data_IF_586347470053
#
_entry.id   IF_586347470053
#
_cell.length_a   1.000
_cell.length_b   1.000
_cell.length_c   1.000
_cell.angle_alpha   90.00
_cell.angle_beta   90.00
_cell.angle_gamma   90.00
#
_symmetry.space_group_name_H-M   'P 1'
#
loop_
_entity.id
_entity.type
_entity.pdbx_description
1 polymer ?
#
# COMPACT_ATOMS: atom_id res chain seq x y z
N UNK A 1 -8.39 -26.90 19.66
CA UNK A 1 -7.89 -25.30 19.23
C UNK A 1 -7.87 -25.36 17.58
N UNK A 2 -8.19 -23.77 17.09
CA UNK A 2 -8.21 -23.32 15.97
C UNK A 2 -7.20 -22.69 15.13
N UNK A 3 -6.87 -22.89 14.19
CA UNK A 3 -5.87 -22.02 13.72
C UNK A 3 -6.31 -20.62 13.36
N UNK A 4 -5.28 -19.71 13.92
CA UNK A 4 -5.71 -18.04 13.67
C UNK A 4 -5.54 -17.81 11.94
N UNK A 5 -6.43 -16.52 11.74
CA UNK A 5 -6.59 -16.50 10.31
C UNK A 5 -5.05 -16.00 9.70
N UNK A 6 -4.11 -15.32 10.70
CA UNK A 6 -2.83 -15.28 10.24
C UNK A 6 -2.25 -16.13 10.34
N UNK A 7 -2.74 -17.87 10.16
CA UNK A 7 -1.74 -18.74 10.09
C UNK A 7 -0.73 -18.78 10.91
N UNK A 8 -0.24 -17.63 12.41
CA UNK A 8 0.68 -17.72 13.36
C UNK A 8 0.37 -18.09 14.47
N UNK A 9 -0.42 -18.25 15.00
CA UNK A 9 -1.27 -19.04 16.15
C UNK A 9 -2.05 -19.89 16.26
N UNK A 10 -2.19 -20.59 16.85
CA UNK A 10 -3.34 -21.54 17.60
C UNK A 10 -4.26 -21.19 18.65
N UNK A 11 -5.38 -20.80 18.87
CA UNK A 11 -6.17 -20.53 20.03
C UNK A 11 -7.07 -21.53 20.15
N UNK A 12 -6.54 -22.02 21.48
CA UNK A 12 -7.51 -23.41 22.33
C UNK A 12 -8.80 -22.24 23.36
N UNK A 13 -9.49 -23.04 23.25
CA UNK A 13 -10.87 -23.03 23.95
C UNK A 13 -10.76 -24.10 24.54
N UNK A 14 -10.91 -23.99 26.46
CA UNK A 14 -11.19 -24.86 27.01
C UNK A 14 -12.43 -24.88 27.08
N UNK A 15 -13.64 -25.64 26.77
CA UNK A 15 -15.27 -26.11 26.96
C UNK A 15 -15.61 -26.57 28.00
N UNK A 16 -16.68 -26.33 28.90
CA UNK A 16 -17.23 -27.22 30.20
C UNK A 16 -18.98 -26.86 30.40
N UNK A 17 -19.09 -27.63 29.98
CA UNK A 17 -20.61 -27.92 29.66
C UNK A 17 -21.18 -26.84 28.52
N UNK A 18 -20.86 -26.87 27.47
CA UNK A 18 -20.79 -26.20 26.22
C UNK A 18 -20.30 -24.49 26.64
N UNK A 19 -20.01 -24.45 27.43
CA UNK A 19 -19.59 -22.70 27.94
C UNK A 19 -17.60 -22.74 27.85
N UNK A 20 -17.28 -21.76 26.76
CA UNK A 20 -16.02 -21.58 27.13
C UNK A 20 -15.09 -21.07 28.52
N UNK A 21 -14.80 -21.41 29.31
CA UNK A 21 -14.30 -21.42 30.78
C UNK A 21 -13.31 -20.82 30.63
N UNK A 22 -12.02 -21.07 29.64
CA UNK A 22 -10.90 -20.47 29.70
C UNK A 22 -10.39 -19.89 28.08
N UNK A 23 -9.70 -19.08 27.48
CA UNK A 23 -9.26 -18.95 26.23
C UNK A 23 -7.79 -18.76 26.20
N UNK A 24 -6.69 -19.19 25.80
CA UNK A 24 -5.46 -18.74 25.67
C UNK A 24 -4.68 -19.10 24.77
N UNK A 25 -4.42 -18.14 23.99
CA UNK A 25 -3.40 -18.20 22.83
C UNK A 25 -1.92 -18.77 23.07
N UNK A 26 -1.68 -19.82 22.47
CA UNK A 26 -0.37 -20.83 22.31
C UNK A 26 0.68 -20.16 21.38
N UNK A 27 1.71 -19.74 21.20
CA UNK A 27 2.67 -19.43 20.01
C UNK A 27 2.84 -20.63 19.25
N UNK A 28 3.15 -20.47 17.84
CA UNK A 28 3.28 -21.67 17.02
C UNK A 28 4.11 -22.70 17.46
N UNK A 29 5.67 -22.34 18.14
CA UNK A 29 6.41 -23.47 18.28
C UNK A 29 6.23 -24.68 19.26
N UNK A 30 5.17 -24.92 19.57
CA UNK A 30 4.61 -26.41 20.20
C UNK A 30 3.88 -26.94 19.32
N UNK A 31 3.23 -26.25 18.74
CA UNK A 31 2.12 -27.01 17.30
C UNK A 31 2.40 -27.85 16.18
N UNK A 32 3.84 -27.18 15.91
CA UNK A 32 4.78 -28.08 14.92
C UNK A 32 5.01 -29.76 15.05
N UNK A 33 5.49 -29.99 16.36
CA UNK A 33 5.35 -31.67 16.23
C UNK A 33 3.98 -32.39 16.56
N UNK A 34 3.16 -31.71 17.25
CA UNK A 34 1.67 -31.98 17.16
C UNK A 34 1.19 -32.28 15.20
N UNK A 35 1.44 -31.21 14.77
CA UNK A 35 1.14 -30.80 13.45
C UNK A 35 2.29 -32.49 12.43
N UNK A 36 3.47 -32.22 12.69
CA UNK A 36 4.35 -33.74 12.16
C UNK A 36 3.85 -34.92 12.39
N UNK A 37 3.40 -35.08 13.92
CA UNK A 37 2.80 -36.64 14.23
C UNK A 37 1.45 -36.76 13.61
N UNK A 38 0.18 -36.19 13.54
CA UNK A 38 -0.73 -36.20 12.84
C UNK A 38 -0.90 -36.17 11.32
N UNK A 39 0.42 -35.68 10.84
CA UNK A 39 0.71 -35.82 9.59
C UNK A 39 0.59 -37.04 8.87
N UNK A 40 1.58 -37.86 9.64
CA UNK A 40 1.79 -39.34 10.13
C UNK A 40 0.70 -40.22 10.15
N UNK A 41 0.12 -40.01 11.34
CA UNK A 41 -1.18 -41.09 12.10
C UNK A 41 -2.58 -40.71 11.37
N UNK A 42 -2.88 -39.56 11.14
CA UNK A 42 -4.45 -39.35 10.52
C UNK A 42 -5.61 -39.37 11.16
N UNK A 43 -5.21 -40.52 12.12
CA UNK A 43 -6.61 -40.83 12.84
C UNK A 43 -6.59 -40.35 13.92
N UNK A 44 -8.06 -40.76 14.70
CA UNK A 44 -7.93 -40.18 16.37
C UNK A 44 -7.19 -40.74 17.08
N UNK A 45 -6.33 -40.02 17.68
CA UNK A 45 -5.20 -40.81 19.08
C UNK A 45 -5.89 -40.76 19.88
N UNK A 46 -6.34 -42.12 20.89
CA UNK A 46 -6.31 -42.64 22.42
C UNK A 46 -5.14 -42.86 22.91
N UNK A 47 -5.02 -42.11 23.97
CA UNK A 47 -4.18 -42.53 25.36
C UNK A 47 -4.06 -44.01 25.20
N UNK A 48 -4.76 -44.79 24.96
CA UNK A 48 -4.93 -46.40 25.68
C UNK A 48 -4.38 -47.31 24.12
N UNK A 49 -4.46 -46.59 22.97
CA UNK A 49 -4.23 -47.12 22.01
C UNK A 49 -2.79 -47.69 21.97
N UNK A 50 -2.31 -48.99 21.91
CA UNK A 50 -1.09 -49.82 21.53
C UNK A 50 -0.80 -49.16 20.42
N UNK A 51 -0.84 -48.58 18.92
CA UNK A 51 -0.05 -48.21 18.05
C UNK A 51 -0.35 -46.53 18.39
N UNK A 52 -0.35 -46.17 19.29
CA UNK A 52 -0.01 -44.65 19.43
C UNK A 52 1.24 -44.45 19.34
N UNK A 53 2.07 -43.22 18.21
CA UNK A 53 3.43 -42.70 18.60
C UNK A 53 3.87 -42.20 19.87
N UNK A 54 4.59 -42.44 20.19
CA UNK A 54 5.42 -42.04 21.36
C UNK A 54 5.26 -40.47 21.60
N UNK A 55 5.79 -39.98 20.39
CA UNK A 55 5.41 -38.06 20.24
C UNK A 55 3.95 -37.89 20.91
N UNK A 56 2.82 -38.42 20.14
CA UNK A 56 1.49 -38.00 20.91
C UNK A 56 1.45 -38.39 21.77
N UNK A 57 1.84 -39.67 22.83
CA UNK A 57 1.46 -39.76 23.69
C UNK A 57 2.14 -39.03 24.73
N UNK A 58 3.71 -38.39 24.64
CA UNK A 58 4.24 -37.48 25.62
C UNK A 58 3.14 -36.25 25.28
N UNK A 59 3.10 -35.46 24.34
CA UNK A 59 1.66 -34.72 24.09
C UNK A 59 0.51 -34.47 25.15
N UNK A 60 -0.09 -36.15 24.92
CA UNK A 60 -1.37 -36.23 25.53
C UNK A 60 -1.06 -36.44 27.30
N UNK A 61 -0.01 -37.23 28.00
CA UNK A 61 0.13 -37.21 28.89
C UNK A 61 0.71 -35.39 29.77
N UNK A 62 1.47 -34.67 28.81
CA UNK A 62 1.56 -33.42 29.06
C UNK A 62 0.09 -33.00 29.49
N UNK A 63 -0.42 -33.12 28.62
CA UNK A 63 -1.48 -32.27 28.73
C UNK A 63 -2.33 -32.75 28.89
N UNK A 64 -2.89 -33.75 30.40
CA UNK A 64 -3.34 -34.79 30.75
C UNK A 64 -5.11 -35.02 30.14
N UNK A 65 -4.85 -35.33 28.46
CA UNK A 65 -5.88 -35.24 27.43
C UNK A 65 -5.58 -36.80 27.22
N UNK A 66 -7.27 -37.61 26.89
CA UNK A 66 -7.37 -38.29 26.63
C UNK A 66 -7.06 -39.15 25.23
N UNK A 67 -8.41 -37.93 24.59
CA UNK A 67 -8.50 -38.59 23.04
C UNK A 67 -7.77 -36.73 22.29
N UNK A 68 -7.64 -37.26 21.30
CA UNK A 68 -6.51 -35.88 20.32
C UNK A 68 -7.66 -36.56 19.06
N UNK A 69 -8.41 -35.57 17.99
CA UNK A 69 -9.34 -35.71 17.24
C UNK A 69 -8.55 -34.54 15.90
N UNK A 70 -8.00 -34.86 15.38
CA UNK A 70 -7.77 -33.98 14.10
C UNK A 70 -8.69 -33.49 12.94
N UNK A 71 -8.72 -32.41 12.55
CA UNK A 71 -9.65 -31.72 11.60
C UNK A 71 -8.88 -31.95 10.28
N UNK A 72 -9.09 -32.67 9.76
CA UNK A 72 -8.04 -32.96 8.33
C UNK A 72 -9.01 -32.49 7.69
N UNK A 73 -8.46 -31.79 5.98
CA UNK A 73 -9.23 -31.44 4.84
C UNK A 73 -7.90 -32.04 3.88
N UNK A 74 -8.53 -33.24 3.06
CA UNK A 74 -7.50 -33.85 2.21
C UNK A 74 -6.22 -34.55 2.88
N UNK A 75 -5.21 -33.06 2.48
CA UNK A 75 -3.86 -33.54 3.17
C UNK A 75 -3.65 -33.14 4.20
N UNK A 76 -4.22 -31.81 4.72
CA UNK A 76 -3.94 -30.15 5.55
C UNK A 76 -4.43 -30.66 6.87
N UNK A 77 -4.17 -30.70 7.41
CA UNK A 77 -4.45 -30.20 9.14
C UNK A 77 -4.86 -28.96 9.41
N UNK A 78 -5.90 -28.38 10.35
CA UNK A 78 -6.63 -27.71 10.07
C UNK A 78 -7.04 -27.08 11.50
N UNK A 79 -6.55 -28.46 12.30
CA UNK A 79 -6.82 -28.07 14.03
C UNK A 79 -7.06 -29.30 14.73
N UNK A 80 -6.90 -29.19 15.63
CA UNK A 80 -7.38 -30.51 16.75
C UNK A 80 -8.51 -30.13 17.98
N UNK A 81 -9.48 -31.25 18.30
CA UNK A 81 -10.34 -31.17 19.14
C UNK A 81 -9.28 -32.13 20.62
N UNK A 82 -9.04 -31.66 21.92
CA UNK A 82 -8.32 -32.40 22.68
C UNK A 82 -9.56 -32.69 23.78
N UNK A 83 -10.13 -33.57 24.36
CA UNK A 83 -11.28 -34.07 25.06
C UNK A 83 -10.37 -34.90 25.96
N UNK A 84 -10.40 -34.23 27.20
CA UNK A 84 -10.05 -34.78 28.70
C UNK A 84 -10.63 -35.76 29.09
N UNK A 85 -12.18 -36.06 28.77
CA UNK A 85 -12.66 -37.20 29.45
C UNK A 85 -13.59 -37.13 27.98
N UNK A 86 -13.36 -38.43 27.23
CA UNK A 86 -13.96 -38.91 26.16
C UNK A 86 -15.46 -39.78 26.65
N UNK A 87 -16.58 -39.60 25.77
CA UNK A 87 -17.58 -39.70 25.59
C UNK A 87 -17.27 -41.77 25.79
N UNK A 88 -17.97 -42.46 26.53
CA UNK A 88 -18.14 -43.63 27.44
C UNK A 88 -19.55 -44.39 26.45
N UNK A 89 -19.65 -43.94 25.07
CA UNK A 89 -20.75 -44.24 24.17
C UNK A 89 -19.99 -45.34 22.73
N UNK A 90 -20.20 -46.33 22.76
CA UNK A 90 -19.97 -47.12 21.47
C UNK A 90 -19.99 -46.43 20.17
N UNK A 91 -20.35 -45.16 20.18
CA UNK A 91 -20.89 -45.01 19.04
C UNK A 91 -20.17 -43.23 18.53
N UNK A 92 -19.40 -42.83 19.97
CA UNK A 92 -18.90 -41.86 20.45
C UNK A 92 -17.63 -41.35 19.14
N UNK A 93 -16.69 -42.56 18.89
CA UNK A 93 -15.94 -42.56 17.98
C UNK A 93 -16.46 -42.45 16.90
N UNK A 94 -17.07 -42.83 15.97
CA UNK A 94 -17.47 -42.18 14.88
C UNK A 94 -18.32 -41.56 14.37
N UNK A 95 -19.20 -40.74 15.55
CA UNK A 95 -19.53 -39.26 15.42
C UNK A 95 -18.56 -38.23 15.79
N UNK A 96 -17.44 -38.49 16.39
CA UNK A 96 -16.63 -37.71 16.58
C UNK A 96 -15.79 -37.12 15.50
N UNK A 97 -15.57 -38.75 14.42
CA UNK A 97 -14.86 -38.55 12.91
C UNK A 97 -16.05 -37.99 12.36
N UNK A 98 -16.95 -38.29 12.31
CA UNK A 98 -18.04 -37.14 11.41
C UNK A 98 -17.85 -35.87 11.97
N UNK A 99 -18.20 -35.49 12.98
CA UNK A 99 -17.66 -34.12 13.35
C UNK A 99 -16.66 -33.36 12.90
N UNK A 100 -15.53 -34.07 13.22
CA UNK A 100 -14.39 -33.78 13.05
C UNK A 100 -14.16 -33.47 11.05
N UNK A 101 -14.84 -34.23 10.51
CA UNK A 101 -14.60 -34.22 8.91
C UNK A 101 -15.70 -32.83 8.85
N UNK A 102 -16.51 -32.82 8.99
CA UNK A 102 -17.88 -31.56 8.77
C UNK A 102 -17.06 -30.22 9.15
N UNK A 103 -16.57 -30.08 10.64
CA UNK A 103 -15.79 -29.24 11.31
C UNK A 103 -14.48 -29.19 9.98
N UNK A 104 -13.46 -29.77 9.41
CA UNK A 104 -13.13 -29.48 8.84
C UNK A 104 -13.23 -28.79 7.27
N UNK A 105 -14.35 -29.50 7.02
CA UNK A 105 -14.55 -28.51 5.84
C UNK A 105 -15.38 -27.31 6.07
N UNK A 106 -16.01 -27.07 7.22
CA UNK A 106 -16.20 -25.63 7.37
C UNK A 106 -15.19 -24.78 7.55
N UNK A 107 -14.14 -25.30 8.66
CA UNK A 107 -12.93 -24.53 8.53
C UNK A 107 -12.58 -23.48 6.96
N UNK A 108 -12.46 -24.46 6.28
CA UNK A 108 -11.94 -24.60 5.02
C UNK A 108 -12.67 -23.53 4.26
N UNK A 109 -14.01 -23.47 3.99
CA UNK A 109 -15.16 -22.92 3.81
C UNK A 109 -15.39 -21.26 3.87
N UNK A 110 -14.84 -20.94 5.54
CA UNK A 110 -14.71 -20.13 5.83
C UNK A 110 -13.49 -19.15 5.67
N UNK A 111 -12.29 -20.07 5.34
CA UNK A 111 -11.13 -19.50 5.08
C UNK A 111 -10.95 -18.88 3.58
N UNK A 112 -11.85 -19.92 2.63
CA UNK A 112 -11.72 -19.89 1.15
C UNK A 112 -12.36 -18.49 0.91
N UNK A 113 -13.73 -18.46 2.08
CA UNK A 113 -15.18 -17.00 1.87
C UNK A 113 -14.41 -15.78 2.22
N UNK A 114 -13.69 -16.10 3.28
CA UNK A 114 -12.89 -14.37 3.67
C UNK A 114 -12.37 -14.12 2.82
N UNK A 115 -11.01 -14.84 1.82
CA UNK A 115 -10.40 -14.75 0.77
C UNK A 115 -11.07 -13.79 0.05
N UNK A 116 -12.21 -13.97 -0.73
CA UNK A 116 -12.88 -14.11 -1.66
C UNK A 116 -13.22 -12.71 -1.37
N UNK A 117 -14.31 -11.98 -0.10
CA UNK A 117 -14.56 -11.28 0.38
C UNK A 117 -13.11 -10.16 0.38
N UNK A 118 -12.30 -10.42 1.07
CA UNK A 118 -11.29 -9.43 0.94
C UNK A 118 -10.87 -8.80 -0.62
N UNK A 119 -10.87 -10.00 -1.04
CA UNK A 119 -10.41 -10.10 -2.93
C UNK A 119 -11.46 -9.33 -3.64
N UNK A 120 -12.72 -9.13 -3.19
CA UNK A 120 -13.96 -8.45 -3.53
C UNK A 120 -14.13 -6.70 -2.97
N UNK A 121 -13.87 -6.66 -1.70
CA UNK A 121 -13.25 -5.45 -1.49
C UNK A 121 -12.60 -4.55 -1.81
N UNK A 122 -11.25 -5.20 -2.08
CA UNK A 122 -9.80 -4.64 -2.82
C UNK A 122 -10.31 -4.42 -4.36
N UNK A 123 -11.26 -5.27 -5.04
CA UNK A 123 -11.27 -4.73 -6.34
C UNK A 123 -12.32 -3.51 -6.15
N UNK A 124 -12.89 -3.44 -5.73
CA UNK A 124 -13.82 -2.21 -5.34
C UNK A 124 -13.69 -1.06 -5.14
N UNK A 125 -12.10 -1.39 -3.89
CA UNK A 125 -11.33 0.01 -3.98
C UNK A 125 -10.61 0.55 -5.01
N UNK A 126 -10.09 -0.53 -5.67
CA UNK A 126 -9.21 -0.47 -7.46
C UNK A 126 -9.98 0.47 -8.20
N UNK A 127 -11.60 0.11 -8.23
CA UNK A 127 -12.29 0.27 -9.32
C UNK A 127 -12.74 2.35 -8.61
N UNK A 128 -12.47 1.89 -7.88
CA UNK A 128 -12.55 3.64 -7.11
C UNK A 128 -11.48 4.53 -6.90
N UNK A 129 -10.95 3.79 -6.98
CA UNK A 129 -8.94 4.16 -7.53
C UNK A 129 -8.71 4.83 -8.94
N UNK A 130 -9.43 4.45 -9.56
CA UNK A 130 -9.00 4.15 -10.94
C UNK A 130 -10.56 5.50 -11.35
N UNK A 131 -11.32 4.96 -11.39
CA UNK A 131 -12.23 6.50 -10.86
C UNK A 131 -11.86 7.81 -11.08
N UNK A 132 -11.71 7.79 -9.55
CA UNK A 132 -10.60 8.92 -8.97
C UNK A 132 -9.49 9.37 -10.08
N UNK A 133 -8.59 8.38 -10.23
CA UNK A 133 -7.41 8.44 -11.12
C UNK A 133 -7.95 9.41 -12.97
N UNK A 134 -9.39 8.90 -13.20
CA UNK A 134 -9.79 9.31 -14.35
C UNK A 134 -10.14 10.60 -14.28
N UNK A 135 -10.64 11.15 -13.00
CA UNK A 135 -11.34 12.72 -12.79
C UNK A 135 -9.97 13.37 -12.39
N UNK A 136 -8.45 12.63 -11.70
CA UNK A 136 -7.24 13.73 -11.93
C UNK A 136 -6.87 14.18 -13.32
N UNK A 137 -7.39 15.56 -13.76
CA UNK A 137 -7.28 16.26 -15.46
C UNK A 137 -5.78 17.02 -14.75
N UNK A 138 -5.10 17.36 -15.14
CA UNK A 138 -4.00 18.65 -14.93
C UNK A 138 -4.78 19.96 -14.82
N UNK A 139 -4.42 20.35 -13.27
CA UNK A 139 -4.85 21.76 -13.51
C UNK A 139 -5.01 22.59 -14.33
N UNK A 140 -5.71 23.76 -14.66
CA UNK A 140 -5.62 24.76 -15.42
C UNK A 140 -4.77 25.53 -15.19
N UNK A 141 -3.55 25.49 -16.26
CA UNK A 141 -2.52 26.74 -16.45
C UNK A 141 -2.93 28.03 -16.29
N UNK A 142 -2.15 29.00 -15.14
CA UNK A 142 -2.08 30.28 -15.43
C UNK A 142 -1.25 30.90 -16.47
N UNK A 143 -2.58 31.55 -17.38
CA UNK A 143 -1.53 32.67 -18.14
C UNK A 143 -0.31 33.62 -16.99
N UNK A 144 0.78 33.41 -17.14
CA UNK A 144 2.15 33.85 -15.96
C UNK A 144 2.66 34.90 -17.09
N UNK A 145 3.11 36.16 -16.90
CA UNK A 145 4.22 36.90 -17.42
C UNK A 145 5.82 36.26 -17.85
N UNK A 146 5.38 36.19 -19.37
CA UNK A 146 6.99 36.17 -19.49
C UNK A 146 7.70 34.83 -19.81
N UNK A 147 6.00 33.43 -19.61
CA UNK A 147 5.96 32.16 -20.18
C UNK A 147 5.26 31.98 -20.78
N UNK A 148 5.21 30.77 -21.64
CA UNK A 148 3.86 30.05 -22.07
C UNK A 148 4.25 28.63 -21.74
N UNK A 149 3.73 27.84 -21.03
CA UNK A 149 3.69 26.67 -20.14
C UNK A 149 2.57 25.75 -20.60
N UNK A 150 3.25 24.29 -21.55
CA UNK A 150 2.46 23.72 -21.79
C UNK A 150 2.26 22.27 -21.32
N UNK A 151 1.45 21.60 -20.22
CA UNK A 151 1.47 20.60 -19.45
C UNK A 151 0.90 19.52 -20.68
N UNK A 152 1.29 18.51 -20.55
CA UNK A 152 1.12 17.17 -21.49
C UNK A 152 0.26 16.46 -20.51
N UNK A 153 -0.50 15.43 -20.84
CA UNK A 153 -1.32 14.60 -20.12
C UNK A 153 -1.04 13.68 -19.83
N UNK A 154 -0.95 12.88 -19.04
CA UNK A 154 -0.36 11.60 -18.39
C UNK A 154 -1.50 10.43 -18.77
N UNK A 155 -1.49 9.86 -19.78
CA UNK A 155 -2.35 8.62 -19.88
C UNK A 155 -1.82 7.49 -18.94
N UNK A 156 -1.04 7.24 -18.37
CA UNK A 156 -0.76 6.16 -17.17
C UNK A 156 -1.10 6.66 -16.20
N UNK A 157 -1.21 7.98 -15.53
CA UNK A 157 -1.68 8.81 -14.45
C UNK A 157 -0.96 8.63 -13.18
N UNK A 158 0.64 7.89 -14.14
CA UNK A 158 1.73 8.11 -13.40
C UNK A 158 2.10 9.73 -12.68
N UNK A 159 1.44 10.35 -12.69
CA UNK A 159 1.82 11.98 -12.47
C UNK A 159 0.31 12.69 -12.24
N UNK A 160 0.50 13.95 -11.52
CA UNK A 160 0.02 14.75 -11.15
C UNK A 160 0.32 16.49 -11.17
N UNK A 161 -0.07 17.09 -11.90
CA UNK A 161 0.79 18.91 -11.98
C UNK A 161 -0.42 19.72 -11.69
N UNK A 162 0.16 20.32 -10.43
CA UNK A 162 -0.79 21.50 -10.05
C UNK A 162 -0.26 22.49 -10.09
N UNK A 163 -0.94 23.49 -10.50
CA UNK A 163 -1.01 25.00 -11.06
C UNK A 163 -1.10 26.38 -9.77
N UNK A 164 -0.64 27.26 -9.15
CA UNK A 164 -1.35 27.68 -8.12
C UNK A 164 -0.24 29.13 -8.50
N UNK A 165 -1.07 30.43 -7.64
CA UNK A 165 -0.40 31.55 -8.06
C UNK A 165 -0.64 31.91 -6.02
N UNK A 166 0.65 32.41 -5.96
CA UNK A 166 0.41 32.80 -4.21
C UNK A 166 2.02 34.48 -4.65
N UNK A 167 1.66 35.32 -3.63
CA UNK A 167 2.12 36.63 -4.25
C UNK A 167 2.74 37.28 -5.24
N UNK A 168 2.05 37.21 -6.64
CA UNK A 168 2.54 37.62 -7.81
C UNK A 168 3.83 36.20 -8.28
N UNK A 169 3.93 35.32 -7.89
CA UNK A 169 4.62 34.30 -8.15
C UNK A 169 3.90 33.01 -8.18
N UNK A 170 4.42 32.49 -9.59
CA UNK A 170 3.12 30.91 -10.35
C UNK A 170 4.06 30.27 -9.70
N UNK A 171 3.43 29.03 -9.41
CA UNK A 171 3.90 27.71 -8.49
C UNK A 171 3.75 26.60 -9.40
N UNK A 172 4.49 25.74 -9.40
CA UNK A 172 3.81 24.59 -10.20
C UNK A 172 4.52 23.48 -9.14
N UNK A 173 3.98 22.01 -8.75
CA UNK A 173 4.10 20.84 -8.05
C UNK A 173 3.94 19.65 -8.51
N UNK A 174 4.73 18.86 -8.88
CA UNK A 174 4.63 17.55 -9.48
C UNK A 174 4.83 16.64 -8.43
N UNK A 175 4.02 15.66 -8.47
CA UNK A 175 4.30 14.35 -7.77
C UNK A 175 3.98 13.53 -8.85
N UNK A 176 5.04 12.38 -8.89
CA UNK A 176 5.08 11.31 -9.94
C UNK A 176 5.34 9.92 -8.82
N UNK A 177 5.07 9.15 -9.28
CA UNK A 177 5.53 7.48 -9.60
C UNK A 177 5.84 6.42 -10.35
N UNK A 178 6.85 6.03 -10.36
CA UNK A 178 7.17 5.07 -11.64
C UNK A 178 6.52 4.28 -12.26
N UNK A 179 5.45 3.90 -11.50
CA UNK A 179 4.34 3.12 -12.66
C UNK A 179 2.65 4.13 -12.10
N UNK A 180 2.12 3.49 -13.52
CA UNK A 180 0.46 4.55 -13.35
C UNK A 180 -0.38 3.84 -12.20
N UNK A 181 -1.68 4.01 -12.31
CA UNK A 181 -3.02 2.78 -13.00
C UNK A 181 -3.32 2.88 -11.05
N UNK A 182 -4.18 2.42 -10.10
CA UNK A 182 -5.00 2.75 -9.42
C UNK A 182 -4.87 3.28 -8.24
N UNK A 183 -3.99 2.41 -8.00
CA UNK A 183 -3.25 3.07 -6.44
C UNK A 183 -2.35 3.94 -6.69
N UNK A 184 -1.56 4.13 -7.71
CA UNK A 184 -0.69 5.74 -7.89
C UNK A 184 -1.74 6.61 -7.86
N UNK A 185 -2.74 6.76 -8.68
CA UNK A 185 -3.83 7.60 -8.73
C UNK A 185 -4.86 7.83 -7.17
N UNK A 186 -4.49 6.69 -6.25
CA UNK A 186 -5.39 7.18 -4.74
C UNK A 186 -3.93 8.20 -4.10
N UNK A 187 -2.59 7.58 -4.43
CA UNK A 187 -1.96 8.04 -3.73
C UNK A 187 -1.28 9.52 -3.75
N UNK A 188 -1.44 9.64 -5.54
CA UNK A 188 -1.32 11.52 -5.93
C UNK A 188 -2.44 12.06 -5.50
N UNK A 189 -3.75 11.83 -5.25
CA UNK A 189 -4.59 12.40 -5.08
C UNK A 189 -4.65 13.17 -3.36
N UNK A 190 -4.14 11.92 -3.20
CA UNK A 190 -4.18 12.09 -1.44
C UNK A 190 -2.87 13.49 -1.17
N UNK A 191 -1.99 13.14 -1.53
CA UNK A 191 -0.86 13.84 -1.90
C UNK A 191 -1.40 15.85 -2.21
N UNK A 192 -2.48 15.86 -3.59
CA UNK A 192 -3.03 16.48 -3.83
C UNK A 192 -3.80 17.47 -2.92
N UNK A 193 -4.46 16.33 -2.32
CA UNK A 193 -5.64 17.17 -1.07
C UNK A 193 -4.78 17.92 -0.02
N UNK A 194 -4.01 17.04 0.24
CA UNK A 194 -2.82 17.90 1.41
C UNK A 194 -1.98 18.80 0.88
N UNK A 195 -1.60 18.99 -0.74
CA UNK A 195 -1.19 20.35 -0.84
C UNK A 195 -2.14 21.58 -0.75
N UNK A 196 -3.89 21.45 -1.52
CA UNK A 196 -4.66 21.99 -1.44
C UNK A 196 -4.62 23.01 0.18
N UNK A 197 -5.01 21.51 1.03
CA UNK A 197 -5.01 22.31 2.78
C UNK A 197 -4.05 22.98 2.50
N UNK A 198 -2.71 23.02 2.52
CA UNK A 198 -1.74 23.83 2.64
C UNK A 198 -2.12 25.12 2.02
N UNK A 199 -2.55 25.45 0.60
CA UNK A 199 -2.53 26.53 -0.28
C UNK A 199 -3.76 27.17 0.42
N UNK A 200 -5.00 26.46 0.96
CA UNK A 200 -5.74 27.32 1.32
C UNK A 200 -5.91 27.77 2.75
N UNK A 201 -4.67 27.45 4.05
CA UNK A 201 -4.37 27.76 4.85
C UNK A 201 -3.27 28.49 5.69
N UNK A 202 -2.13 28.83 4.84
CA UNK A 202 -0.91 29.84 4.34
C UNK A 202 -1.52 30.87 3.28
N UNK A 203 -1.36 32.36 3.58
CA UNK A 203 -0.57 33.28 3.42
C UNK A 203 0.28 33.53 2.48
N UNK A 204 1.45 33.16 3.13
CA UNK A 204 2.67 32.99 2.23
C UNK A 204 3.31 31.53 2.17
N UNK A 205 3.82 31.21 0.86
CA UNK A 205 4.29 30.00 0.41
C UNK A 205 5.64 30.58 -0.19
N UNK A 206 6.41 29.23 0.03
CA UNK A 206 7.70 29.12 -0.55
C UNK A 206 7.78 27.26 -0.42
N UNK A 207 9.09 27.07 -1.51
CA UNK A 207 9.71 26.02 -1.87
C UNK A 207 9.54 25.44 -0.27
N UNK A 208 10.26 25.66 0.26
CA UNK A 208 10.82 25.31 1.96
C UNK A 208 9.55 24.67 2.21
N UNK A 209 8.48 25.91 2.32
CA UNK A 209 7.20 25.22 3.42
C UNK A 209 6.52 24.57 2.51
N UNK A 210 6.51 24.42 1.27
CA UNK A 210 5.95 23.26 0.56
C UNK A 210 6.18 22.04 0.77
N UNK A 211 7.85 22.20 0.52
CA UNK A 211 8.48 20.79 1.26
C UNK A 211 8.83 20.26 2.64
N UNK A 212 8.41 21.41 3.55
CA UNK A 212 8.77 20.75 4.95
C UNK A 212 7.27 20.34 5.54
N UNK A 213 6.11 20.87 4.94
CA UNK A 213 4.79 20.33 5.14
C UNK A 213 5.04 19.24 4.25
N UNK A 214 4.87 18.94 3.31
CA UNK A 214 4.95 17.20 2.63
C UNK A 214 6.01 16.49 3.14
N UNK A 215 6.91 16.90 3.72
CA UNK A 215 7.53 16.11 4.59
C UNK A 215 7.58 15.79 5.73
N UNK A 216 7.19 16.12 6.65
CA UNK A 216 7.03 16.34 7.85
C UNK A 216 5.62 15.74 8.11
N UNK A 217 4.46 15.78 7.38
CA UNK A 217 3.16 15.54 7.87
C UNK A 217 2.70 14.39 6.79
N UNK A 218 3.58 13.94 5.95
CA UNK A 218 2.62 13.12 4.79
C UNK A 218 3.35 11.49 4.71
N UNK A 219 3.14 10.78 5.33
CA UNK A 219 3.24 9.53 5.52
C UNK A 219 3.21 8.58 3.72
N UNK A 220 2.17 9.54 2.78
CA UNK A 220 2.12 8.96 1.66
C UNK A 220 3.40 9.08 0.80
N UNK A 221 4.06 9.85 1.11
CA UNK A 221 5.70 10.08 0.24
C UNK A 221 6.80 8.61 0.52
N UNK A 222 6.23 8.06 1.74
CA UNK A 222 7.14 6.85 1.68
C UNK A 222 6.52 5.48 1.77
N UNK A 223 5.01 5.63 1.21
CA UNK A 223 4.52 4.62 0.53
C UNK A 223 5.00 4.07 -0.64
N UNK A 224 4.73 2.46 -0.71
CA UNK A 224 4.99 1.97 -2.22
C UNK A 224 3.57 1.99 -3.15
N UNK A 225 3.65 2.31 -4.21
CA UNK A 225 5.17 2.72 -5.00
C UNK A 225 5.51 3.98 -4.61
N UNK A 226 7.05 3.77 -4.37
CA UNK A 226 7.56 5.38 -3.92
C UNK A 226 7.00 6.96 -5.12
N UNK A 227 7.14 7.93 -4.55
CA UNK A 227 6.31 9.25 -5.19
C UNK A 227 8.00 9.99 -4.53
N UNK A 228 7.85 10.43 -6.36
CA UNK A 228 8.78 11.37 -6.66
C UNK A 228 7.97 13.19 -6.62
N UNK A 229 8.85 14.26 -6.40
CA UNK A 229 8.25 15.55 -6.29
C UNK A 229 9.26 16.30 -6.76
N UNK A 230 8.66 17.24 -7.56
CA UNK A 230 9.28 18.29 -7.90
C UNK A 230 8.49 19.59 -7.42
N UNK A 231 9.04 20.61 -7.32
CA UNK A 231 8.30 22.37 -6.94
C UNK A 231 9.28 23.00 -7.58
N UNK A 232 8.84 24.08 -8.71
CA UNK A 232 8.58 24.96 -9.28
C UNK A 232 8.17 26.42 -8.88
N UNK A 233 9.12 27.25 -8.62
CA UNK A 233 8.12 28.89 -8.54
C UNK A 233 9.21 29.76 -9.80
N UNK A 234 7.74 29.89 -10.81
CA UNK A 234 8.05 30.69 -11.84
C UNK A 234 8.20 32.54 -11.49
N UNK A 235 9.42 33.15 -11.82
CA UNK A 235 9.67 34.41 -12.04
C UNK A 235 9.36 35.43 -12.81
N UNK A 236 8.44 36.63 -13.01
CA UNK A 236 8.82 37.60 -13.72
C UNK A 236 9.99 38.05 -14.22
N UNK A 237 10.08 37.76 -15.79
CA UNK A 237 11.33 37.87 -15.90
C UNK A 237 11.85 36.95 -16.96
N UNK A 238 11.55 35.70 -16.93
CA UNK A 238 12.18 34.07 -17.83
C UNK A 238 12.98 33.37 -16.55
N UNK A 239 13.20 33.42 -15.43
CA UNK A 239 13.46 32.91 -14.48
C UNK A 239 12.74 31.74 -13.64
N UNK A 240 13.05 31.00 -13.01
CA UNK A 240 12.42 29.96 -12.54
C UNK A 240 13.55 29.26 -10.91
N UNK A 241 12.82 29.25 -9.85
CA UNK A 241 13.55 28.51 -8.73
C UNK A 241 12.64 27.28 -8.98
N UNK A 242 13.58 25.72 -8.85
CA UNK A 242 13.07 24.87 -8.72
C UNK A 242 14.00 23.67 -7.74
N UNK A 243 12.98 22.59 -7.33
CA UNK A 243 13.67 21.56 -6.36
C UNK A 243 13.20 20.76 -6.98
N UNK A 244 13.62 19.43 -6.71
CA UNK A 244 13.95 18.34 -6.99
C UNK A 244 13.74 17.11 -5.62
N UNK A 245 13.34 16.35 -5.83
CA UNK A 245 13.06 15.31 -5.04
C UNK A 245 12.64 13.55 -5.67
N UNK A 246 13.83 12.88 -6.20
CA UNK A 246 13.69 12.11 -7.14
C UNK A 246 14.96 11.88 -7.77
N UNK A 247 14.70 10.54 -8.75
CA UNK A 247 16.01 10.14 -9.69
C UNK A 247 15.54 10.25 -11.25
N UNK A 248 13.89 10.44 -11.38
CA UNK A 248 13.44 10.05 -12.55
C UNK A 248 12.90 10.73 -13.36
N UNK A 249 13.33 12.04 -12.43
CA UNK A 249 13.06 13.80 -13.10
C UNK A 249 13.94 13.86 -13.93
N UNK A 250 13.83 14.89 -15.11
CA UNK A 250 14.60 15.22 -15.72
C UNK A 250 14.20 16.78 -16.13
N UNK A 251 15.40 18.16 -16.14
CA UNK A 251 15.07 18.75 -17.07
C UNK A 251 16.24 19.34 -17.90
N UNK A 252 15.50 19.50 -19.08
CA UNK A 252 16.37 19.92 -20.46
C UNK A 252 16.12 20.96 -21.42
N UNK A 253 17.34 21.06 -21.58
CA UNK A 253 17.15 22.17 -23.03
C UNK A 253 17.30 21.34 -24.22
N UNK A 254 16.41 21.63 -25.51
CA UNK A 254 16.29 20.66 -26.03
C UNK A 254 17.36 21.06 -27.17
N UNK A 255 18.02 22.07 -27.23
CA UNK A 255 19.19 22.81 -27.57
C UNK A 255 20.73 21.71 -27.40
N UNK A 256 20.75 21.49 -26.02
CA UNK A 256 21.60 21.20 -25.68
C UNK A 256 21.29 20.03 -24.46
N UNK A 257 20.56 19.18 -24.64
CA UNK A 257 19.94 18.10 -23.75
C UNK A 257 21.02 17.11 -22.68
N UNK A 258 22.53 16.95 -22.97
CA UNK A 258 23.47 16.95 -22.18
C UNK A 258 23.75 17.93 -21.00
N UNK A 259 23.37 19.61 -21.01
CA UNK A 259 23.60 20.30 -20.12
C UNK A 259 22.57 19.69 -19.02
N UNK A 260 23.39 19.80 -17.67
CA UNK A 260 22.63 19.68 -16.50
C UNK A 260 22.41 21.08 -15.83
N UNK A 261 21.02 20.79 -15.44
CA UNK A 261 20.64 22.35 -15.88
C UNK A 261 19.53 22.27 -14.13
N UNK A 262 19.58 21.03 -13.45
CA UNK A 262 19.09 21.05 -11.83
C UNK A 262 20.29 19.72 -11.68
N UNK A 263 20.36 20.27 -9.92
CA UNK A 263 21.00 19.26 -9.63
C UNK A 263 19.60 18.75 -8.35
N UNK A 264 19.46 17.44 -8.12
CA UNK A 264 18.39 16.95 -7.18
C UNK A 264 19.31 17.26 -5.86
N UNK A 265 17.43 17.31 -5.19
CA UNK A 265 17.92 17.57 -3.60
C UNK A 265 18.71 19.02 -3.21
N UNK A 266 18.87 19.76 -4.26
CA UNK A 266 19.27 21.30 -4.16
C UNK A 266 18.18 21.87 -4.66
N UNK A 267 17.99 23.31 -4.02
CA UNK A 267 17.48 24.67 -4.68
C UNK A 267 17.99 25.22 -5.82
N UNK A 268 17.52 25.12 -7.07
CA UNK A 268 18.64 25.28 -8.21
C UNK A 268 18.00 26.74 -8.94
N UNK A 269 18.40 27.50 -9.33
CA UNK A 269 17.73 28.80 -10.07
C UNK A 269 18.21 28.71 -11.47
N UNK A 270 17.33 28.88 -11.95
CA UNK A 270 17.63 28.97 -13.18
C UNK A 270 17.07 29.67 -14.05
N UNK A 271 17.85 30.10 -15.20
CA UNK A 271 17.29 31.33 -15.86
C UNK A 271 17.11 31.16 -17.29
N UNK A 272 15.66 30.97 -17.91
CA UNK A 272 15.90 30.80 -19.31
C UNK A 272 15.45 31.59 -20.06
N UNK A 273 16.40 30.98 -20.83
CA UNK A 273 16.26 32.01 -22.07
C UNK A 273 15.53 32.28 -23.51
N UNK A 274 15.12 33.29 -23.65
CA UNK A 274 13.71 33.54 -24.53
C UNK A 274 13.88 32.52 -26.13
N UNK A 275 13.10 31.90 -26.25
CA UNK A 275 12.85 31.22 -27.67
C UNK A 275 13.34 30.03 -27.58
N UNK A 276 14.03 29.50 -26.20
CA UNK A 276 15.01 27.73 -25.66
C UNK A 276 13.41 27.39 -25.56
N UNK A 277 13.29 25.95 -25.96
CA UNK A 277 12.25 25.31 -25.52
C UNK A 277 12.91 24.14 -23.93
N UNK A 278 12.28 24.33 -22.84
CA UNK A 278 12.75 23.26 -21.72
C UNK A 278 11.59 22.24 -21.50
N UNK A 279 12.12 21.47 -21.03
CA UNK A 279 11.13 20.49 -20.88
C UNK A 279 11.31 19.27 -19.59
N UNK A 280 10.82 19.37 -18.72
CA UNK A 280 10.04 18.41 -17.77
C UNK A 280 9.43 17.21 -18.10
N UNK A 281 10.69 16.09 -17.66
CA UNK A 281 10.45 14.63 -18.18
C UNK A 281 10.50 13.88 -16.66
N UNK A 282 9.72 12.98 -17.04
CA UNK A 282 9.58 11.87 -15.75
C UNK A 282 9.58 10.39 -16.06
N UNK A 283 10.65 9.68 -15.83
CA UNK A 283 10.44 7.82 -16.52
C UNK A 283 10.38 7.81 -18.17
N UNK A 284 11.10 8.98 -18.52
CA UNK A 284 11.03 9.57 -20.23
C UNK A 284 10.25 9.98 -20.35
N UNK A 285 8.62 10.31 -19.88
CA UNK A 285 7.46 10.80 -20.14
C UNK A 285 8.10 12.20 -20.27
N UNK A 286 7.36 12.96 -21.06
CA UNK A 286 7.31 14.43 -21.44
C UNK A 286 5.82 14.99 -20.31
N UNK A 287 6.10 15.46 -19.62
CA UNK A 287 4.99 16.23 -18.74
C UNK A 287 5.05 17.63 -18.68
N UNK A 288 5.69 18.65 -19.05
CA UNK A 288 5.80 19.74 -19.43
C UNK A 288 7.01 20.40 -19.94
N UNK A 289 6.35 21.07 -21.45
CA UNK A 289 6.97 21.24 -21.91
C UNK A 289 6.70 23.43 -21.60
N UNK A 290 8.47 24.43 -21.33
CA UNK A 290 8.15 25.37 -21.05
C UNK A 290 9.03 26.21 -22.03
N UNK A 291 8.36 27.67 -21.97
CA UNK A 291 9.11 28.31 -23.00
C UNK A 291 8.78 29.85 -22.42
N UNK A 292 10.42 30.50 -22.31
CA UNK A 292 10.17 31.94 -22.00
C UNK A 292 9.98 32.68 -23.41
N UNK A 293 8.83 33.98 -22.61
CA UNK A 293 8.70 34.86 -23.82
C UNK A 293 9.17 36.19 -23.19
N UNK A 294 10.10 37.05 -24.27
CA UNK A 294 10.47 38.42 -23.99
C UNK A 294 9.30 39.59 -23.34
N UNK A 295 9.71 40.17 -22.25
CA UNK A 295 8.64 40.99 -21.71
C UNK A 295 8.27 42.14 -22.58
N UNK A 296 6.78 41.77 -23.28
CA UNK A 296 5.96 42.72 -23.98
C UNK A 296 5.99 44.32 -23.28
N UNK A 297 6.83 44.81 -22.31
CA UNK A 297 7.03 45.68 -21.18
C UNK A 297 8.04 47.12 -21.67
N UNK A 298 8.62 46.43 -22.79
CA UNK A 298 9.77 47.43 -23.64
C UNK A 298 9.34 48.02 -24.68
N UNK A 299 7.69 48.26 -24.63
CA UNK A 299 7.24 48.73 -26.30
C UNK A 299 5.94 49.33 -26.22
N UNK A 300 6.18 49.78 -24.82
CA UNK A 300 5.05 50.88 -24.55
C UNK A 300 5.41 52.12 -24.10
N UNK A 301 7.07 51.91 -24.48
CA UNK A 301 7.79 53.78 -24.16
C UNK A 301 8.22 54.24 -25.37
N UNK A 302 7.44 54.75 -26.66
CA UNK A 302 7.49 55.63 -27.34
C UNK A 302 7.21 56.66 -27.42
#
# INVERSE_FOLDING_TARGET
>A
ALLSEDRRSYRFHIYKNGKIIKGNAIYYQKTEELKREFKAYRKIACIDDEDLPEGLKEIMQQNRVAWIIPFIFRTRLLGFLFLMEPPRNRYADRALQLFAGKAAVSIQNHILSSKIIDAGEFEKELQSAEKIHSLMKNSRVPAYPGFQLQPHQDASGSSVQEFFTVDDGLFLVIFATQRGGGVSGLLLSGLLGHLYSLIHAENELSIHRILGHMRKENSLLRMEPGVEMLIAQFHAGGAMTVFVEGKQFRFQDTTQPDRILISPGWRNYVDLMPGILYRIEHNNQILLDIRATRNATAEAIQ
#
